data_IF_248871501543
#
_entry.id   IF_248871501543
#
_cell.length_a   1.000
_cell.length_b   1.000
_cell.length_c   1.000
_cell.angle_alpha   90.00
_cell.angle_beta   90.00
_cell.angle_gamma   90.00
#
_symmetry.space_group_name_H-M   'P 1'
#
loop_
_entity.id
_entity.type
_entity.pdbx_description
1 polymer ?
#
# COMPACT_ATOMS: atom_id res chain seq x y z
N UNK A 1 -12.28 -4.23 8.49
CA UNK A 1 -12.79 -5.89 8.59
C UNK A 1 -13.76 -6.80 8.14
N UNK A 2 -14.50 -6.38 6.89
CA UNK A 2 -15.32 -7.23 6.16
C UNK A 2 -14.80 -8.12 5.36
N UNK A 3 -13.60 -8.89 5.35
CA UNK A 3 -13.03 -9.33 4.66
C UNK A 3 -12.56 -10.58 5.39
N UNK A 4 -12.21 -10.33 6.64
CA UNK A 4 -11.35 -11.40 7.76
C UNK A 4 -12.31 -11.73 8.71
N UNK A 5 -13.98 -11.21 9.09
CA UNK A 5 -15.04 -11.51 9.50
C UNK A 5 -15.80 -11.89 9.05
N UNK A 6 -16.88 -11.71 7.95
CA UNK A 6 -17.46 -11.94 6.87
C UNK A 6 -17.26 -11.94 5.94
N UNK A 7 -17.55 -12.99 5.19
CA UNK A 7 -17.46 -13.52 4.04
C UNK A 7 -16.51 -14.32 3.48
N UNK A 8 -15.06 -13.59 2.83
CA UNK A 8 -14.26 -15.00 2.34
C UNK A 8 -12.83 -15.00 3.09
N UNK A 9 -12.87 -14.39 4.72
CA UNK A 9 -12.52 -15.40 5.60
C UNK A 9 -11.37 -14.92 5.57
N UNK A 10 -10.46 -14.21 5.48
CA UNK A 10 -8.93 -14.13 4.33
C UNK A 10 -7.93 -13.47 5.58
N UNK A 11 -7.52 -14.59 7.14
CA UNK A 11 -6.93 -14.15 7.88
C UNK A 11 -5.77 -13.16 7.51
N UNK A 12 -4.91 -12.59 8.36
CA UNK A 12 -3.37 -12.13 7.80
C UNK A 12 -3.37 -11.06 6.46
N UNK A 13 -4.61 -10.68 5.87
CA UNK A 13 -4.89 -9.98 5.10
C UNK A 13 -4.54 -7.91 5.25
N UNK A 14 -3.53 -7.61 4.41
CA UNK A 14 -3.06 -6.52 4.74
C UNK A 14 -3.20 -5.49 3.31
N UNK A 15 -4.09 -4.50 3.64
CA UNK A 15 -4.23 -3.55 2.05
C UNK A 15 -3.56 -2.73 2.48
N UNK A 16 -2.88 -1.81 1.46
CA UNK A 16 -2.17 -0.36 1.72
C UNK A 16 -2.14 0.18 0.47
N UNK A 17 -3.10 1.38 1.08
CA UNK A 17 -3.71 2.64 -0.25
C UNK A 17 -2.56 3.79 -0.13
N UNK A 18 -2.39 4.62 -1.34
CA UNK A 18 -1.34 5.42 -1.30
C UNK A 18 -1.81 6.43 -2.38
N UNK A 19 -2.22 7.92 -2.20
CA UNK A 19 -2.60 8.32 -3.38
C UNK A 19 -1.21 9.34 -3.60
N UNK A 20 -0.67 9.50 -4.92
CA UNK A 20 0.37 10.20 -4.82
C UNK A 20 0.15 11.50 -6.18
N UNK A 21 0.53 12.45 -5.44
CA UNK A 21 0.22 14.50 -5.57
C UNK A 21 1.85 14.71 -6.04
N UNK A 22 1.51 16.01 -6.93
CA UNK A 22 2.76 16.44 -7.55
C UNK A 22 4.04 16.01 -7.56
N UNK A 23 4.96 15.91 -8.04
CA UNK A 23 6.19 15.36 -8.11
C UNK A 23 6.31 14.11 -7.77
N UNK A 24 5.25 13.36 -7.03
CA UNK A 24 5.64 11.95 -6.63
C UNK A 24 4.55 11.37 -7.79
N UNK A 25 3.88 12.01 -8.66
CA UNK A 25 3.12 11.48 -9.51
C UNK A 25 3.71 12.17 -10.76
N UNK A 26 4.29 13.03 -10.90
CA UNK A 26 5.09 13.57 -12.33
C UNK A 26 5.93 12.52 -12.37
N UNK A 27 7.06 12.31 -11.32
CA UNK A 27 8.19 11.79 -11.55
C UNK A 27 8.16 10.28 -11.26
N UNK A 28 8.43 9.36 -12.61
CA UNK A 28 8.43 7.69 -11.87
C UNK A 28 9.82 7.35 -11.00
N UNK A 29 10.56 8.35 -11.06
CA UNK A 29 11.58 8.07 -9.87
C UNK A 29 11.87 8.06 -8.46
N UNK A 30 10.54 9.29 -8.31
CA UNK A 30 10.41 9.36 -6.81
C UNK A 30 9.30 8.82 -6.44
N UNK A 31 7.81 8.73 -7.47
CA UNK A 31 7.39 7.22 -6.99
C UNK A 31 8.20 6.28 -7.19
N UNK A 32 9.14 5.51 -7.40
CA UNK A 32 9.61 4.23 -7.30
C UNK A 32 10.24 4.11 -5.83
N UNK A 33 10.88 5.21 -5.48
CA UNK A 33 12.00 5.63 -4.41
C UNK A 33 11.02 5.48 -3.39
N UNK A 34 9.52 6.34 -2.99
CA UNK A 34 8.69 6.27 -2.07
C UNK A 34 8.14 4.83 -1.86
N UNK A 35 7.57 4.22 -3.37
CA UNK A 35 7.19 2.92 -3.10
C UNK A 35 7.75 1.82 -2.42
N UNK A 36 8.79 1.64 -2.80
CA UNK A 36 10.22 0.50 -2.08
C UNK A 36 9.89 1.07 -0.55
N UNK A 37 10.52 1.94 -0.26
CA UNK A 37 10.27 2.47 1.20
C UNK A 37 8.78 2.33 1.97
N UNK A 38 8.02 2.47 1.09
CA UNK A 38 6.56 2.15 1.66
C UNK A 38 6.45 0.95 2.23
N UNK A 39 7.19 -0.25 1.06
CA UNK A 39 6.58 -1.72 0.90
C UNK A 39 7.55 -2.13 2.39
N UNK A 40 8.25 -1.69 2.81
CA UNK A 40 9.31 -2.12 4.02
C UNK A 40 8.31 -1.97 5.63
N UNK A 41 7.31 -0.99 5.50
CA UNK A 41 6.56 -1.03 6.55
C UNK A 41 5.47 -1.82 6.81
N UNK A 42 4.94 -1.96 5.57
CA UNK A 42 3.37 -3.44 5.45
C UNK A 42 4.34 -4.24 5.83
N UNK A 43 5.15 -4.68 6.27
CA UNK A 43 5.52 -6.33 6.70
C UNK A 43 6.05 -6.13 8.32
N UNK A 44 5.25 -5.60 8.89
CA UNK A 44 5.22 -5.37 10.24
C UNK A 44 3.83 -5.57 10.82
#
# INVERSE_FOLDING_TARGET
>A
LCMMMRGVEKQNSRMVTSAMLGSFHDSVATRNEFLHLSRHRASE
#
